data_IF_411333793112
#
_entry.id   IF_411333793112
#
_cell.length_a   1.000
_cell.length_b   1.000
_cell.length_c   1.000
_cell.angle_alpha   90.00
_cell.angle_beta   90.00
_cell.angle_gamma   90.00
#
_symmetry.space_group_name_H-M   'P 1'
#
loop_
_entity.id
_entity.type
_entity.pdbx_description
1 polymer ?
#
# COMPACT_ATOMS: atom_id res chain seq x y z
N UNK A 1 -69.96 -16.06 -22.99
CA UNK A 1 -69.90 -16.15 -21.78
C UNK A 1 -68.46 -15.58 -21.67
N UNK A 2 -68.32 -14.34 -21.26
CA UNK A 2 -66.98 -13.95 -20.61
C UNK A 2 -66.35 -14.76 -19.34
N UNK A 3 -64.79 -15.10 -19.85
CA UNK A 3 -64.50 -15.86 -18.36
C UNK A 3 -62.88 -14.62 -18.50
N UNK A 4 -62.67 -13.46 -17.54
CA UNK A 4 -61.35 -13.01 -17.46
C UNK A 4 -60.34 -14.18 -16.55
N UNK A 5 -59.52 -13.94 -16.80
CA UNK A 5 -58.21 -15.11 -16.34
C UNK A 5 -57.20 -14.04 -16.25
N UNK A 6 -56.48 -13.27 -15.15
CA UNK A 6 -55.15 -12.88 -14.71
C UNK A 6 -54.10 -12.57 -15.68
N UNK A 7 -53.61 -11.25 -15.79
CA UNK A 7 -52.85 -10.61 -16.01
C UNK A 7 -51.64 -10.83 -15.20
N UNK A 8 -50.37 -11.77 -15.41
CA UNK A 8 -49.18 -12.24 -14.78
C UNK A 8 -48.43 -11.09 -14.77
N UNK A 9 -48.07 -10.10 -14.04
CA UNK A 9 -46.98 -9.00 -14.37
C UNK A 9 -45.89 -9.48 -13.44
N UNK A 10 -45.18 -10.32 -13.54
CA UNK A 10 -43.71 -10.09 -12.20
C UNK A 10 -42.97 -9.05 -12.63
N UNK A 11 -43.42 -8.14 -11.49
CA UNK A 11 -42.45 -7.13 -11.50
C UNK A 11 -41.06 -7.80 -11.14
N UNK A 12 -39.98 -6.76 -12.09
CA UNK A 12 -38.44 -7.04 -11.83
C UNK A 12 -38.53 -6.64 -10.64
N UNK A 13 -37.40 -7.88 -9.88
CA UNK A 13 -36.93 -7.83 -8.60
C UNK A 13 -35.61 -6.90 -9.02
N UNK A 14 -35.97 -5.91 -7.81
CA UNK A 14 -34.75 -4.50 -8.35
C UNK A 14 -33.98 -5.36 -8.04
N UNK A 15 -32.77 -4.91 -8.65
CA UNK A 15 -31.06 -5.34 -8.49
C UNK A 15 -31.35 -4.54 -7.58
N UNK A 16 -30.77 -4.91 -6.37
CA UNK A 16 -30.22 -4.18 -5.23
C UNK A 16 -28.64 -3.93 -5.90
N UNK A 17 -28.46 -2.70 -5.80
CA UNK A 17 -27.25 -1.97 -6.05
C UNK A 17 -26.33 -2.60 -4.82
N UNK A 18 -25.12 -3.10 -4.73
CA UNK A 18 -24.21 -3.65 -3.68
C UNK A 18 -23.40 -2.68 -3.66
N UNK A 19 -23.81 -1.84 -2.49
CA UNK A 19 -23.01 -0.95 -2.11
C UNK A 19 -22.06 -1.61 -1.31
N UNK A 20 -20.94 -2.57 -2.41
CA UNK A 20 -19.34 -2.90 -1.31
C UNK A 20 -18.76 -2.29 -2.59
N UNK A 21 -18.46 -0.73 -1.41
CA UNK A 21 -17.38 -0.15 -2.55
C UNK A 21 -16.31 -0.76 -1.77
N UNK A 22 -15.42 -1.33 -3.11
CA UNK A 22 -14.03 -2.29 -2.55
C UNK A 22 -13.46 -1.15 -1.59
N UNK A 23 -13.54 -1.52 -0.01
CA UNK A 23 -12.23 -0.93 0.32
C UNK A 23 -11.26 -1.19 0.53
N UNK A 24 -10.84 -1.62 -1.05
CA UNK A 24 -9.30 -1.64 -0.80
C UNK A 24 -8.53 -0.35 -0.30
N UNK A 25 -8.00 -0.80 1.03
CA UNK A 25 -7.19 -0.06 1.97
C UNK A 25 -6.34 0.34 0.80
N UNK A 26 -6.11 1.45 0.60
CA UNK A 26 -4.49 1.63 -0.12
C UNK A 26 -3.33 0.98 0.62
N UNK A 27 -2.82 0.87 -0.51
CA UNK A 27 -1.52 0.47 -0.22
C UNK A 27 -0.86 0.95 1.39
N UNK A 28 -0.03 0.68 1.88
CA UNK A 28 0.07 1.31 3.26
C UNK A 28 1.85 2.32 2.80
N UNK A 29 1.73 3.28 2.50
CA UNK A 29 3.12 4.34 1.87
C UNK A 29 4.54 3.80 2.09
N UNK A 30 4.49 3.06 3.41
CA UNK A 30 5.72 1.95 3.33
C UNK A 30 6.34 1.27 2.39
N UNK A 31 5.33 0.68 1.76
CA UNK A 31 5.61 0.02 0.53
C UNK A 31 6.03 -0.06 -0.50
N UNK A 32 5.58 1.64 -1.26
CA UNK A 32 6.45 2.29 -2.28
C UNK A 32 7.18 2.81 -1.88
N UNK A 33 8.06 3.16 -0.45
CA UNK A 33 8.90 4.08 0.06
C UNK A 33 9.89 2.56 0.19
N UNK A 34 9.82 1.75 0.35
CA UNK A 34 10.40 0.76 0.48
C UNK A 34 10.90 0.21 -1.01
N UNK A 35 10.03 0.22 -2.27
CA UNK A 35 10.31 -0.42 -3.53
C UNK A 35 11.18 0.59 -4.02
N UNK A 36 10.66 2.15 -3.56
CA UNK A 36 12.31 2.84 -4.46
C UNK A 36 13.54 3.01 -3.53
N UNK A 37 13.33 2.28 -2.52
CA UNK A 37 14.60 2.27 -1.35
C UNK A 37 15.51 1.04 -2.31
N UNK A 38 14.87 0.04 -2.68
CA UNK A 38 15.66 -1.04 -2.98
C UNK A 38 16.02 -0.83 -4.66
N UNK A 39 14.96 0.33 -5.57
CA UNK A 39 15.75 0.82 -6.72
C UNK A 39 16.68 1.79 -6.90
N UNK A 40 16.65 2.08 -5.91
CA UNK A 40 17.48 3.35 -5.39
C UNK A 40 19.20 2.64 -5.18
N UNK A 41 18.91 1.66 -4.40
CA UNK A 41 20.24 0.44 -3.89
C UNK A 41 21.04 0.10 -4.88
N UNK A 42 19.89 -0.52 -6.10
CA UNK A 42 20.21 -1.23 -7.00
C UNK A 42 20.84 -0.39 -8.49
N UNK A 43 20.46 1.14 -8.17
CA UNK A 43 20.88 1.98 -9.45
C UNK A 43 22.09 2.38 -8.82
N UNK A 44 22.76 2.61 -7.61
CA UNK A 44 23.82 2.71 -6.82
C UNK A 44 25.19 1.45 -7.50
N UNK A 45 24.42 0.50 -7.45
CA UNK A 45 25.35 -1.08 -7.47
C UNK A 45 25.83 -1.04 -8.93
N UNK A 46 24.95 -0.15 -9.72
CA UNK A 46 25.03 -0.70 -11.26
C UNK A 46 25.49 0.49 -11.68
N UNK A 47 25.86 1.94 -10.78
CA UNK A 47 26.53 3.17 -10.91
C UNK A 47 28.03 2.78 -10.66
N UNK A 48 28.27 1.88 -9.62
CA UNK A 48 29.38 1.84 -9.22
C UNK A 48 30.37 1.01 -9.87
N UNK A 49 29.69 0.06 -10.41
CA UNK A 49 29.77 -1.10 -11.34
C UNK A 49 30.63 -0.52 -12.84
N UNK A 50 29.32 0.15 -13.54
CA UNK A 50 30.02 1.26 -14.87
C UNK A 50 31.06 2.34 -14.11
N UNK A 51 31.47 2.71 -13.50
CA UNK A 51 32.34 3.56 -12.90
C UNK A 51 33.82 3.08 -12.79
N UNK A 52 33.66 1.30 -11.98
CA UNK A 52 34.46 0.78 -12.25
C UNK A 52 35.42 0.25 -13.16
N UNK A 53 34.46 0.03 -14.19
CA UNK A 53 34.69 -0.81 -15.94
C UNK A 53 35.22 0.74 -16.83
N UNK A 54 34.83 1.90 -16.61
CA UNK A 54 35.74 2.90 -17.04
C UNK A 54 37.20 3.18 -16.55
N UNK A 55 37.44 2.69 -14.75
CA UNK A 55 38.59 3.11 -14.48
C UNK A 55 39.60 1.80 -15.34
N UNK A 56 39.03 1.08 -15.11
CA UNK A 56 39.78 -0.44 -15.67
C UNK A 56 40.25 -0.13 -17.28
N UNK A 57 38.95 1.06 -18.02
CA UNK A 57 40.01 1.51 -19.79
C UNK A 57 40.48 2.60 -19.09
N UNK A 58 41.09 3.29 -18.07
CA UNK A 58 41.70 4.28 -18.05
C UNK A 58 41.05 5.76 -17.80
N UNK A 59 39.77 6.03 -18.43
CA UNK A 59 38.74 6.75 -18.36
C UNK A 59 38.84 7.44 -16.64
N UNK A 60 38.66 8.23 -16.64
CA UNK A 60 38.09 9.49 -15.83
C UNK A 60 36.40 9.81 -16.05
N UNK A 61 35.77 9.30 -14.83
CA UNK A 61 34.49 9.50 -15.21
C UNK A 61 33.95 9.94 -13.73
N UNK A 62 33.91 11.77 -13.55
CA UNK A 62 33.81 12.31 -12.21
C UNK A 62 32.22 12.69 -12.32
N UNK A 63 31.64 12.41 -13.41
CA UNK A 63 29.94 12.42 -13.81
C UNK A 63 29.62 11.38 -12.99
N UNK A 64 30.21 10.12 -13.44
CA UNK A 64 29.47 8.86 -12.12
C UNK A 64 29.72 9.33 -10.86
N UNK A 65 30.69 9.42 -10.35
CA UNK A 65 31.29 10.12 -9.06
C UNK A 65 30.41 10.79 -8.45
N UNK A 66 30.00 11.58 -9.01
CA UNK A 66 28.75 12.88 -8.46
C UNK A 66 27.74 12.12 -8.72
N UNK A 67 27.23 11.13 -9.71
CA UNK A 67 25.89 10.73 -9.71
C UNK A 67 25.79 9.42 -8.33
N UNK A 68 26.74 8.97 -8.22
CA UNK A 68 26.76 7.92 -7.11
C UNK A 68 26.87 8.63 -5.49
N UNK A 69 27.21 9.79 -5.43
CA UNK A 69 27.10 10.91 -4.69
C UNK A 69 26.15 11.02 -3.93
N UNK A 70 25.37 11.56 -4.84
CA UNK A 70 23.89 12.03 -4.69
C UNK A 70 23.14 10.89 -4.73
N UNK A 71 22.73 9.95 -5.35
CA UNK A 71 22.07 8.36 -5.16
C UNK A 71 21.90 8.39 -3.63
N UNK A 72 23.87 8.04 -3.34
CA UNK A 72 23.81 7.65 -1.84
C UNK A 72 23.05 9.05 -0.97
N UNK A 73 23.03 9.85 -1.15
CA UNK A 73 22.20 10.62 -0.56
C UNK A 73 20.81 10.43 -0.80
N UNK A 74 20.37 10.55 -1.62
CA UNK A 74 19.06 10.11 -1.54
C UNK A 74 18.96 8.93 -1.41
N UNK A 75 19.40 7.87 -0.86
CA UNK A 75 19.43 6.16 -0.67
C UNK A 75 19.08 6.60 1.35
N UNK A 76 19.95 7.40 1.93
CA UNK A 76 20.15 7.65 3.34
C UNK A 76 18.31 8.41 3.64
N UNK A 77 18.58 9.70 2.68
CA UNK A 77 16.90 10.40 3.30
C UNK A 77 15.80 8.92 2.95
N UNK A 78 15.68 8.37 2.25
CA UNK A 78 14.61 7.66 1.90
C UNK A 78 14.61 6.53 2.68
N UNK A 79 15.32 5.82 3.50
CA UNK A 79 15.68 4.76 4.39
C UNK A 79 15.17 5.64 5.80
N UNK A 80 15.83 6.79 6.22
CA UNK A 80 15.06 7.43 7.41
C UNK A 80 13.37 7.72 7.22
N UNK A 81 12.79 7.84 6.06
CA UNK A 81 11.13 8.25 5.76
C UNK A 81 10.94 6.71 5.82
N UNK A 82 11.27 5.61 5.53
CA UNK A 82 10.89 4.38 5.67
C UNK A 82 10.80 4.01 7.10
N UNK A 83 12.01 4.12 7.82
CA UNK A 83 11.71 3.89 9.35
C UNK A 83 10.79 5.08 9.67
N UNK A 84 10.58 5.75 9.43
CA UNK A 84 9.21 6.67 10.07
C UNK A 84 7.86 6.47 10.14
N UNK A 85 7.87 6.05 8.69
CA UNK A 85 6.54 5.38 8.21
C UNK A 85 6.39 4.21 9.02
N UNK A 86 7.50 2.84 9.13
CA UNK A 86 7.27 1.99 10.07
C UNK A 86 6.95 2.07 11.55
N UNK A 87 7.60 2.94 11.72
CA UNK A 87 7.87 3.56 12.97
C UNK A 87 5.89 3.77 13.52
N UNK A 88 5.17 4.86 12.59
CA UNK A 88 4.20 5.21 12.32
C UNK A 88 3.21 4.42 11.85
N UNK A 89 2.85 3.02 11.24
CA UNK A 89 2.25 2.22 11.12
C UNK A 89 2.15 1.39 11.83
N UNK A 90 3.21 0.83 12.81
CA UNK A 90 3.47 0.26 14.03
C UNK A 90 2.44 0.85 15.26
N UNK A 91 2.56 2.04 14.97
CA UNK A 91 2.26 3.02 16.36
C UNK A 91 0.91 2.96 15.88
N UNK A 92 0.35 3.06 14.48
CA UNK A 92 -1.35 3.13 14.34
C UNK A 92 -1.80 1.70 14.59
N UNK A 93 -1.35 0.94 14.56
CA UNK A 93 -1.71 -0.46 14.70
C UNK A 93 -1.65 -0.72 16.22
N UNK A 94 -0.72 -0.34 17.43
CA UNK A 94 -1.43 -0.44 18.39
C UNK A 94 -2.37 0.52 19.29
N UNK A 95 -2.75 1.98 18.52
CA UNK A 95 -3.49 2.80 19.04
C UNK A 95 -5.00 2.33 18.11
N UNK A 96 -5.26 1.44 17.40
CA UNK A 96 -6.81 0.73 17.55
C UNK A 96 -6.20 -0.64 17.99
N UNK A 97 -6.80 -0.21 19.36
CA UNK A 97 -7.58 -1.86 19.73
C UNK A 97 -8.52 -2.24 18.87
N UNK A 98 -8.17 -3.37 18.80
CA UNK A 98 -9.81 -3.93 17.75
C UNK A 98 -10.34 -4.20 18.70
N UNK A 99 -11.41 -3.46 18.61
CA UNK A 99 -12.65 -3.00 19.80
C UNK A 99 -13.35 -4.89 19.22
N UNK A 100 -13.26 -5.78 20.31
CA UNK A 100 -13.49 -6.98 20.44
C UNK A 100 -15.56 -6.21 21.01
N UNK A 101 -16.09 -5.81 19.51
CA UNK A 101 -17.37 -6.00 19.98
C UNK A 101 -17.38 -7.40 20.71
N UNK A 102 -17.34 -7.71 21.61
CA UNK A 102 -18.42 -8.68 22.63
C UNK A 102 -19.66 -8.55 22.32
N UNK A 103 -20.26 -9.14 21.41
CA UNK A 103 -21.55 -9.53 21.35
C UNK A 103 -22.09 -10.59 22.62
N UNK A 104 -21.19 -10.46 23.74
CA UNK A 104 -21.46 -11.17 25.00
C UNK A 104 -22.36 -10.87 25.75
N UNK A 105 -21.92 -9.33 25.80
CA UNK A 105 -22.73 -7.97 26.90
C UNK A 105 -23.91 -7.72 26.28
N UNK A 106 -24.53 -7.76 25.37
CA UNK A 106 -25.74 -7.69 24.89
C UNK A 106 -27.02 -8.34 24.93
N UNK A 107 -26.58 -9.80 25.29
CA UNK A 107 -27.07 -10.71 25.34
C UNK A 107 -27.52 -11.06 27.10
N UNK A 108 -26.98 -10.51 27.65
CA UNK A 108 -27.14 -10.16 29.00
C UNK A 108 -27.91 -9.19 29.74
N UNK A 109 -27.79 -8.13 29.29
CA UNK A 109 -29.27 -7.11 29.28
C UNK A 109 -30.44 -7.27 28.70
N UNK A 110 -30.91 -8.47 27.98
CA UNK A 110 -32.21 -8.82 27.82
C UNK A 110 -32.59 -10.19 29.06
N UNK A 111 -32.02 -10.10 29.62
CA UNK A 111 -32.52 -11.26 30.96
C UNK A 111 -32.36 -10.82 32.59
N UNK A 112 -32.65 -9.42 31.76
CA UNK A 112 -32.93 -8.90 33.69
C UNK A 112 -34.34 -7.93 33.18
#
# INVERSE_FOLDING_TARGET
MSRAGRRSQLLRAGSVPAAGGDCTMAPDPWFSTYDSTCQIAQEIAEKIQERNQCERRGEKTPKLTLTIRTLLKNLKVKIDLLKDLLLRAVSTRQMYPCKQTHPFLEWEEKQS
#
